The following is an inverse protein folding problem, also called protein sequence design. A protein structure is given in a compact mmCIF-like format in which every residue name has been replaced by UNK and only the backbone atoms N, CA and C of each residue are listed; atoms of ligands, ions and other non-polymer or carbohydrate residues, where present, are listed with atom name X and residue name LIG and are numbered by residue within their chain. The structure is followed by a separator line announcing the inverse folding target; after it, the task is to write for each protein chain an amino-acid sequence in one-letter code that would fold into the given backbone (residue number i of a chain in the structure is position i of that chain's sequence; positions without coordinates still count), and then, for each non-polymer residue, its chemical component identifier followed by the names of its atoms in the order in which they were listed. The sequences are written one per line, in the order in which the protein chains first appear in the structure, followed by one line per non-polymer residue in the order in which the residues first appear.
data_IF_284896296825
#
_entry.id   IF_284896296825
#
_cell.length_a   1.000
_cell.length_b   1.000
_cell.length_c   1.000
_cell.angle_alpha   90.00
_cell.angle_beta   90.00
_cell.angle_gamma   90.00
#
_symmetry.space_group_name_H-M   'P 1'
#
loop_
_entity.id
_entity.type
_entity.pdbx_description
1 polymer ?
#
# COMPACT_ATOMS: atom_id res chain seq x y z
N UNK A 1 -5.61 17.93 7.24
CA UNK A 1 -5.73 16.55 7.89
C UNK A 1 -7.25 16.42 7.70
N UNK A 2 -7.62 15.20 7.46
CA UNK A 2 -8.81 14.52 6.85
C UNK A 2 -9.27 13.76 8.54
N UNK A 3 -9.72 14.41 9.75
CA UNK A 3 -10.46 13.74 10.79
C UNK A 3 -11.08 12.42 10.36
N UNK A 4 -10.36 11.44 10.40
CA UNK A 4 -11.09 10.24 10.53
C UNK A 4 -12.25 10.44 11.51
N UNK A 5 -13.37 10.14 11.29
CA UNK A 5 -14.54 9.45 12.15
C UNK A 5 -14.08 8.12 12.86
N UNK A 6 -13.97 8.03 13.82
CA UNK A 6 -13.76 6.77 14.00
C UNK A 6 -14.89 5.23 14.50
N UNK A 7 -14.75 4.38 13.87
CA UNK A 7 -15.82 3.10 13.40
C UNK A 7 -16.85 3.49 14.21
N UNK A 8 -16.75 3.86 15.15
CA UNK A 8 -17.32 3.67 16.20
C UNK A 8 -18.61 5.21 16.18
N UNK A 9 -17.91 6.07 16.01
CA UNK A 9 -18.75 7.53 16.00
C UNK A 9 -19.94 6.97 14.34
N UNK A 10 -19.32 6.70 13.20
CA UNK A 10 -19.77 6.14 12.48
C UNK A 10 -20.97 5.31 12.00
N UNK A 11 -20.86 4.17 13.37
CA UNK A 11 -21.57 3.65 13.84
C UNK A 11 -22.98 4.02 14.23
N UNK A 12 -22.71 5.24 15.13
CA UNK A 12 -23.88 6.08 16.10
C UNK A 12 -24.74 6.94 15.39
N UNK A 13 -24.01 7.36 14.03
CA UNK A 13 -24.59 8.31 13.12
C UNK A 13 -25.31 7.59 12.21
N UNK A 14 -24.84 6.74 11.71
CA UNK A 14 -25.95 5.59 11.09
C UNK A 14 -27.15 5.02 11.29
N UNK A 15 -27.54 4.48 12.62
CA UNK A 15 -28.19 3.97 13.75
C UNK A 15 -29.37 5.41 13.75
N UNK A 16 -28.32 6.71 14.30
CA UNK A 16 -29.29 7.80 14.38
C UNK A 16 -29.94 8.41 13.23
N UNK A 17 -29.61 8.00 11.88
CA UNK A 17 -30.10 8.55 10.84
C UNK A 17 -30.86 7.97 9.97
N UNK A 18 -30.90 6.36 10.52
CA UNK A 18 -31.49 5.02 10.07
C UNK A 18 -33.02 5.37 11.02
N UNK A 19 -33.08 5.82 12.32
CA UNK A 19 -33.91 5.81 13.51
C UNK A 19 -34.95 7.23 12.69
N UNK A 20 -34.16 8.26 12.74
CA UNK A 20 -34.49 9.51 12.32
C UNK A 20 -35.80 9.43 10.35
N UNK A 21 -34.95 8.13 9.45
CA UNK A 21 -35.47 8.41 8.35
C UNK A 21 -37.13 7.10 9.12
N UNK A 22 -37.01 6.29 10.20
CA UNK A 22 -38.20 5.74 10.26
C UNK A 22 -39.10 6.32 11.10
N UNK A 23 -38.60 7.44 11.88
CA UNK A 23 -39.31 8.28 12.66
C UNK A 23 -40.47 9.25 11.56
N UNK A 24 -40.06 9.95 10.49
CA UNK A 24 -40.26 10.82 9.44
C UNK A 24 -41.44 9.72 8.51
N UNK A 25 -41.80 8.37 8.82
CA UNK A 25 -42.47 7.38 8.25
C UNK A 25 -41.97 6.98 6.72
N UNK A 26 -40.44 7.15 6.84
CA UNK A 26 -39.84 6.33 5.81
C UNK A 26 -39.63 4.87 5.99
N UNK A 27 -40.10 4.48 4.36
CA UNK A 27 -40.15 2.77 4.45
C UNK A 27 -38.25 2.32 3.93
N UNK A 28 -38.17 1.12 4.69
CA UNK A 28 -36.86 0.29 4.34
C UNK A 28 -36.97 -0.73 3.56
N UNK A 29 -36.76 -0.59 1.95
CA UNK A 29 -36.80 -1.83 1.23
C UNK A 29 -36.02 -2.87 1.38
N UNK A 30 -36.10 -3.92 1.33
CA UNK A 30 -35.00 -5.01 0.97
C UNK A 30 -35.24 -5.67 0.00
N UNK A 31 -34.09 -5.74 -0.29
CA UNK A 31 -33.33 -6.25 -1.55
C UNK A 31 -32.53 -7.39 -1.42
N UNK A 32 -32.69 -8.64 -2.23
CA UNK A 32 -31.49 -9.98 -2.49
C UNK A 32 -30.61 -9.49 -2.74
N UNK A 33 -29.19 -10.27 -2.29
CA UNK A 33 -27.94 -9.63 -2.06
C UNK A 33 -28.10 -9.84 -3.73
N UNK A 34 -27.06 -8.92 -4.63
CA UNK A 34 -26.64 -9.59 -6.47
C UNK A 34 -27.80 -9.10 -7.38
N UNK A 35 -28.65 -8.49 -6.40
CA UNK A 35 -29.87 -8.14 -7.62
C UNK A 35 -29.53 -6.63 -8.26
N UNK A 36 -29.75 -6.33 -9.38
CA UNK A 36 -29.80 -5.25 -10.32
C UNK A 36 -30.24 -4.37 -9.92
N UNK A 37 -29.60 -2.92 -9.80
CA UNK A 37 -30.49 -1.85 -9.57
C UNK A 37 -31.50 -1.19 -10.56
N UNK A 38 -30.62 -1.82 -11.96
CA UNK A 38 -31.15 -1.91 -13.32
C UNK A 38 -32.57 -2.58 -13.56
N UNK A 39 -33.39 -1.37 -14.07
CA UNK A 39 -35.13 -2.12 -14.71
C UNK A 39 -34.61 -3.09 -15.35
N UNK A 40 -35.57 -4.23 -15.60
CA UNK A 40 -35.71 -5.00 -16.18
C UNK A 40 -36.76 -4.80 -18.03
N UNK A 41 -36.93 -3.97 -17.78
CA UNK A 41 -37.68 -3.02 -18.91
C UNK A 41 -36.90 -2.71 -20.20
N UNK A 42 -35.27 -2.25 -19.88
CA UNK A 42 -34.90 -1.54 -20.35
C UNK A 42 -33.56 -2.43 -21.03
N UNK A 43 -32.62 -2.48 -21.96
CA UNK A 43 -31.56 -3.19 -22.04
C UNK A 43 -30.36 -1.86 -20.77
N UNK A 44 -29.59 -3.20 -20.57
CA UNK A 44 -28.92 -2.95 -19.34
C UNK A 44 -27.79 -1.55 -20.02
N UNK A 45 -27.68 -0.89 -19.08
CA UNK A 45 -26.69 -0.27 -19.54
C UNK A 45 -25.47 -0.06 -19.57
N UNK A 46 -24.45 0.35 -21.01
CA UNK A 46 -23.50 -0.26 -21.35
C UNK A 46 -22.13 -0.65 -20.19
N UNK A 47 -21.34 -1.06 -20.31
CA UNK A 47 -20.59 -1.11 -19.08
C UNK A 47 -19.65 0.42 -19.22
N UNK A 48 -19.36 1.21 -17.98
CA UNK A 48 -18.91 2.32 -17.97
C UNK A 48 -17.54 2.24 -18.50
N UNK A 49 -16.78 1.47 -18.43
CA UNK A 49 -15.42 0.80 -19.36
C UNK A 49 -15.42 0.42 -20.53
N UNK A 50 -16.43 -0.01 -21.33
CA UNK A 50 -16.37 -0.39 -22.63
C UNK A 50 -16.77 1.01 -23.50
N UNK A 51 -15.78 1.41 -23.48
CA UNK A 51 -16.07 2.69 -24.27
C UNK A 51 -16.14 2.21 -25.98
N UNK A 52 -17.27 2.40 -26.40
CA UNK A 52 -17.31 2.49 -27.93
C UNK A 52 -16.32 2.71 -29.03
N UNK A 53 -15.74 3.47 -28.81
CA UNK A 53 -14.40 3.95 -29.64
C UNK A 53 -13.80 3.13 -30.24
N UNK A 54 -13.99 3.31 -31.57
CA UNK A 54 -12.94 2.09 -32.56
C UNK A 54 -11.68 1.88 -31.83
N UNK A 55 -10.75 0.36 -31.63
CA UNK A 55 -9.94 0.43 -31.11
C UNK A 55 -8.89 1.67 -31.84
N UNK A 56 -7.90 1.88 -31.09
CA UNK A 56 -7.03 2.69 -31.34
C UNK A 56 -5.46 1.74 -31.88
N UNK A 57 -5.10 2.53 -33.28
CA UNK A 57 -3.79 1.79 -33.50
C UNK A 57 -3.04 2.23 -32.63
N UNK A 58 -1.79 1.42 -31.61
CA UNK A 58 -1.24 1.64 -30.85
C UNK A 58 0.24 1.01 -31.65
N UNK A 59 1.21 2.39 -31.53
CA UNK A 59 2.55 2.20 -31.71
C UNK A 59 3.31 1.75 -30.58
N UNK A 60 4.02 0.70 -31.37
CA UNK A 60 4.83 -0.26 -30.32
C UNK A 60 6.16 0.43 -30.52
N UNK A 61 6.40 0.30 -29.11
CA UNK A 61 7.78 1.27 -28.88
C UNK A 61 8.78 0.36 -27.99
N UNK A 62 8.82 -1.03 -27.94
CA UNK A 62 9.34 -2.01 -27.43
C UNK A 62 11.19 -1.25 -27.37
N UNK A 63 11.81 -1.05 -28.41
CA UNK A 63 12.98 -0.77 -28.37
C UNK A 63 13.70 0.35 -27.16
N UNK A 64 12.24 1.47 -27.22
CA UNK A 64 12.54 2.44 -26.41
C UNK A 64 12.35 2.35 -25.04
N UNK A 65 11.29 1.44 -24.73
CA UNK A 65 11.07 0.79 -23.27
C UNK A 65 12.48 -0.07 -22.99
N UNK A 66 12.95 -1.14 -23.59
CA UNK A 66 14.37 -1.50 -23.66
C UNK A 66 15.74 -0.87 -23.80
N UNK A 67 15.20 0.44 -24.20
CA UNK A 67 16.34 1.19 -24.32
C UNK A 67 16.53 2.04 -22.86
N UNK A 68 15.44 1.90 -22.22
CA UNK A 68 15.10 2.71 -20.80
C UNK A 68 15.57 1.82 -19.48
N UNK A 69 15.21 0.69 -19.92
CA UNK A 69 15.68 -0.42 -18.98
C UNK A 69 16.73 -0.52 -18.25
N UNK A 70 17.60 -0.62 -19.90
CA UNK A 70 19.09 -0.84 -20.12
C UNK A 70 19.62 0.56 -19.23
N UNK A 71 18.85 1.78 -19.28
CA UNK A 71 19.70 2.87 -18.61
C UNK A 71 19.22 2.65 -16.78
N UNK A 72 18.25 2.00 -16.50
CA UNK A 72 18.19 1.82 -15.19
C UNK A 72 19.07 0.84 -14.91
N UNK A 73 19.53 -0.57 -15.10
CA UNK A 73 20.64 -1.38 -14.65
C UNK A 73 22.00 -0.77 -14.89
N UNK A 74 22.49 -0.14 -15.31
CA UNK A 74 23.84 0.47 -15.68
C UNK A 74 24.11 1.34 -14.18
N UNK A 75 23.48 1.57 -13.30
CA UNK A 75 24.03 2.51 -11.89
C UNK A 75 25.26 0.71 -11.61
N UNK A 76 25.94 1.17 -11.72
CA UNK A 76 26.84 0.41 -11.65
C UNK A 76 26.78 0.37 -9.95
N UNK A 77 27.02 -0.83 -9.70
CA UNK A 77 26.95 -1.06 -7.96
C UNK A 77 28.13 0.23 -7.26
N UNK A 78 27.77 0.89 -6.38
CA UNK A 78 28.38 1.72 -5.68
C UNK A 78 29.20 0.65 -5.08
N UNK A 79 30.73 0.97 -5.66
CA UNK A 79 31.61 0.39 -4.52
C UNK A 79 31.50 0.32 -3.46
N UNK A 80 31.15 -1.43 -2.77
CA UNK A 80 30.93 -1.04 -1.09
C UNK A 80 31.98 -0.53 -0.63
N UNK A 81 31.86 0.26 -0.23
CA UNK A 81 33.00 0.77 1.11
C UNK A 81 33.46 -0.07 2.04
N UNK A 82 34.26 -0.64 2.06
CA UNK A 82 34.76 -1.42 3.16
C UNK A 82 34.43 -0.42 4.60
N UNK A 83 33.27 -1.49 4.88
CA UNK A 83 32.99 -0.99 6.47
C UNK A 83 34.42 -0.35 7.41
N UNK A 84 35.05 0.57 7.49
CA UNK A 84 35.80 0.88 8.51
C UNK A 84 35.78 0.07 10.04
N UNK A 85 36.63 -1.00 10.33
CA UNK A 85 36.65 -0.98 11.36
C UNK A 85 36.54 -0.48 12.74
N UNK A 86 35.42 -0.76 13.38
CA UNK A 86 35.25 0.32 14.74
C UNK A 86 35.74 -0.33 15.95
N UNK A 87 36.89 0.68 16.88
CA UNK A 87 37.03 -0.11 17.68
C UNK A 87 36.11 -1.09 18.52
N UNK A 88 36.37 -2.29 18.98
CA UNK A 88 36.17 -3.33 19.65
C UNK A 88 36.24 -3.13 21.50
N UNK A 89 35.64 -3.23 21.96
CA UNK A 89 36.12 -3.67 23.81
C UNK A 89 37.05 -5.04 23.98
N UNK A 90 38.19 -4.95 24.19
CA UNK A 90 38.27 -6.32 24.48
C UNK A 90 38.83 -6.45 25.74
N UNK A 91 38.31 -7.40 26.61
CA UNK A 91 38.79 -7.44 28.24
C UNK A 91 40.05 -8.57 27.92
N UNK A 92 40.67 -8.40 28.46
CA UNK A 92 42.27 -9.00 29.31
C UNK A 92 41.93 -9.95 30.35
N UNK A 93 42.05 -11.15 30.05
CA UNK A 93 41.94 -12.24 31.79
C UNK A 93 43.42 -12.21 31.90
N UNK A 94 43.55 -12.71 33.16
CA UNK A 94 44.70 -13.30 34.09
C UNK A 94 44.74 -14.91 33.71
N UNK A 95 45.51 -15.71 34.21
CA UNK A 95 45.81 -17.13 33.74
C UNK A 95 44.66 -18.18 34.72
N UNK A 96 44.44 -17.04 35.52
CA UNK A 96 42.64 -17.69 36.51
C UNK A 96 41.54 -17.53 35.77
N UNK A 97 41.44 -16.38 34.48
CA UNK A 97 40.44 -16.10 34.14
C UNK A 97 39.47 -14.87 34.44
N UNK A 98 40.09 -14.01 35.74
CA UNK A 98 39.55 -13.03 36.28
C UNK A 98 40.09 -11.79 35.50
N UNK A 99 38.88 -10.80 34.39
CA UNK A 99 39.42 -9.85 34.36
C UNK A 99 40.22 -8.50 34.97
N UNK A 100 41.00 -8.62 34.25
CA UNK A 100 42.31 -7.60 34.59
C UNK A 100 42.52 -6.21 33.95
N UNK A 101 41.65 -5.80 32.93
CA UNK A 101 41.79 -4.65 31.91
C UNK A 101 41.18 -4.64 30.77
N UNK A 102 39.63 -3.46 30.78
CA UNK A 102 39.55 -3.07 29.18
C UNK A 102 40.35 -2.60 28.56
N UNK A 103 40.92 -2.86 27.24
CA UNK A 103 41.30 -2.62 25.92
C UNK A 103 40.57 -1.94 24.84
N UNK A 104 40.90 -1.26 24.15
CA UNK A 104 40.01 -0.94 23.00
C UNK A 104 40.81 -1.17 21.56
N UNK A 105 40.74 -2.34 20.68
CA UNK A 105 41.15 -2.88 19.67
C UNK A 105 40.37 -2.49 18.46
N UNK A 106 41.20 -2.33 17.49
CA UNK A 106 40.70 -1.78 16.53
C UNK A 106 40.91 -2.97 14.58
N UNK A 107 41.04 -3.88 15.39
CA UNK A 107 40.96 -5.23 14.75
C UNK A 107 39.66 -5.82 14.04
#
# INVERSE_FOLDING_TARGET
MTSRSSKNAIRRELRRKTAEFLSLGGEIKKHSAGETGEPADKPRARAAFVSGEPPKTRTYINDVVLALDRRKTKKAPSKATKASKRPIKKIIYDDFGEPIREIWSTE
#
